data_IF_904342395847
#
_entry.id   IF_904342395847
#
_cell.length_a   1.000
_cell.length_b   1.000
_cell.length_c   1.000
_cell.angle_alpha   90.00
_cell.angle_beta   90.00
_cell.angle_gamma   90.00
#
_symmetry.space_group_name_H-M   'P 1'
#
loop_
_entity.id
_entity.type
_entity.pdbx_description
1 polymer ?
#
# COMPACT_ATOMS: atom_id res chain seq x y z
N UNK A 1 -8.51 29.99 15.67
CA UNK A 1 -7.75 30.63 14.28
C UNK A 1 -8.66 29.96 13.37
N UNK A 2 -9.57 29.94 12.62
CA UNK A 2 -10.28 29.20 11.63
C UNK A 2 -8.95 29.86 10.15
N UNK A 3 -8.38 29.26 9.73
CA UNK A 3 -8.11 29.58 8.05
C UNK A 3 -9.36 29.28 7.20
N UNK A 4 -9.49 30.63 6.34
CA UNK A 4 -10.26 29.59 5.67
C UNK A 4 -9.98 29.15 4.32
N UNK A 5 -10.40 28.25 3.95
CA UNK A 5 -10.49 26.93 2.64
C UNK A 5 -10.40 27.86 1.64
N UNK A 6 -9.49 28.53 1.25
CA UNK A 6 -9.42 29.05 -0.12
C UNK A 6 -9.99 28.06 -1.41
N UNK A 7 -11.07 28.24 -2.09
CA UNK A 7 -11.84 27.85 -3.25
C UNK A 7 -10.86 27.79 -4.44
N UNK A 8 -9.72 27.14 -4.34
CA UNK A 8 -9.18 27.17 -5.96
C UNK A 8 -9.74 26.05 -6.06
N UNK A 9 -9.77 26.00 -7.83
CA UNK A 9 -10.70 24.87 -8.42
C UNK A 9 -10.27 23.63 -8.44
N UNK A 10 -11.24 23.01 -7.72
CA UNK A 10 -11.69 21.49 -6.86
C UNK A 10 -10.49 20.73 -7.92
N UNK A 11 -9.45 20.42 -7.80
CA UNK A 11 -8.82 18.77 -8.84
C UNK A 11 -9.57 18.07 -8.10
N UNK A 12 -10.43 17.00 -8.76
CA UNK A 12 -10.86 15.98 -8.28
C UNK A 12 -10.07 15.14 -7.02
N UNK A 13 -8.68 15.31 -7.33
CA UNK A 13 -7.98 14.51 -6.87
C UNK A 13 -6.63 14.99 -5.70
N UNK A 14 -6.74 14.36 -4.56
CA UNK A 14 -6.05 14.80 -3.67
C UNK A 14 -4.74 14.59 -3.84
N UNK A 15 -3.49 15.70 -3.48
CA UNK A 15 -2.16 15.94 -3.80
C UNK A 15 -1.17 14.04 -3.33
N UNK A 16 -0.53 13.42 -4.09
CA UNK A 16 0.13 12.40 -3.95
C UNK A 16 0.76 12.74 -2.76
N UNK A 17 0.39 11.68 -1.99
CA UNK A 17 1.39 11.73 -0.34
C UNK A 17 3.02 11.64 -0.87
N UNK A 18 3.88 11.57 -2.32
CA UNK A 18 5.11 11.63 -2.36
C UNK A 18 5.52 12.03 -3.71
N UNK A 19 6.59 12.10 -4.16
CA UNK A 19 7.22 12.70 -5.41
C UNK A 19 8.29 11.85 -5.86
N UNK A 20 8.19 11.03 -7.28
CA UNK A 20 9.55 10.34 -7.83
C UNK A 20 10.53 11.39 -8.58
N UNK A 21 11.54 11.68 -8.37
CA UNK A 21 12.88 12.75 -8.73
C UNK A 21 13.81 12.01 -8.62
N UNK A 22 14.15 11.95 -9.50
CA UNK A 22 15.91 11.19 -10.09
C UNK A 22 16.30 10.10 -9.69
N UNK A 23 15.01 8.89 -9.79
CA UNK A 23 15.50 7.41 -9.50
C UNK A 23 14.79 7.24 -7.81
N UNK A 24 14.72 8.03 -7.27
CA UNK A 24 14.14 8.02 -5.70
C UNK A 24 12.66 8.54 -5.57
N UNK A 25 11.99 8.10 -4.62
CA UNK A 25 10.82 8.52 -4.12
C UNK A 25 11.27 9.77 -2.89
N UNK A 26 10.91 10.88 -2.64
CA UNK A 26 10.69 11.98 -1.42
C UNK A 26 9.42 11.65 -1.16
N UNK A 27 9.60 10.73 0.30
CA UNK A 27 8.33 10.52 0.76
C UNK A 27 8.38 11.34 2.51
N UNK A 28 7.48 12.51 2.29
CA UNK A 28 7.80 13.42 3.58
C UNK A 28 9.38 13.66 3.50
N UNK A 29 9.94 13.61 4.74
CA UNK A 29 11.85 14.20 5.00
C UNK A 29 12.68 12.44 4.33
N UNK A 30 12.24 11.57 4.31
CA UNK A 30 12.86 10.66 3.63
C UNK A 30 13.05 10.49 2.15
N UNK A 31 14.33 9.91 1.52
CA UNK A 31 14.48 9.68 0.52
C UNK A 31 14.61 8.08 0.23
N UNK A 32 13.97 7.31 -0.35
CA UNK A 32 13.62 5.90 -1.04
C UNK A 32 13.94 5.83 -2.15
N UNK A 33 15.48 4.81 -2.17
CA UNK A 33 15.91 4.66 -3.53
C UNK A 33 15.16 3.75 -4.07
N UNK A 34 15.16 3.35 -5.58
CA UNK A 34 14.70 1.94 -6.15
C UNK A 34 15.21 1.32 -7.06
N UNK A 35 15.26 0.06 -6.84
CA UNK A 35 16.17 -1.27 -7.76
C UNK A 35 17.35 -1.98 -6.96
N UNK A 36 17.38 -2.95 -7.46
CA UNK A 36 18.39 -3.78 -6.83
C UNK A 36 18.62 -5.12 -7.89
N UNK A 37 19.40 -5.97 -7.64
CA UNK A 37 19.18 -7.31 -8.29
C UNK A 37 18.55 -8.00 -8.00
N UNK A 38 17.70 -8.88 -9.38
CA UNK A 38 16.65 -9.48 -9.29
C UNK A 38 17.41 -10.76 -9.09
N UNK A 39 17.09 -11.54 -7.44
CA UNK A 39 17.64 -12.48 -7.10
C UNK A 39 17.17 -13.72 -8.20
N UNK A 40 18.61 -14.48 -7.73
CA UNK A 40 19.10 -15.64 -9.03
C UNK A 40 18.14 -16.73 -8.07
N UNK A 41 17.84 -17.96 -8.53
CA UNK A 41 17.56 -19.62 -8.15
C UNK A 41 19.14 -20.24 -8.16
N UNK A 42 18.49 -21.02 -7.02
CA UNK A 42 19.01 -22.49 -7.25
C UNK A 42 18.31 -23.14 -8.05
N UNK A 43 19.17 -24.40 -8.26
CA UNK A 43 18.75 -25.58 -9.26
C UNK A 43 17.26 -26.12 -8.88
N UNK A 44 17.07 -26.80 -7.48
CA UNK A 44 16.09 -26.79 -6.63
C UNK A 44 14.89 -26.40 -6.47
N UNK A 45 14.89 -25.05 -7.22
CA UNK A 45 13.93 -23.71 -7.02
C UNK A 45 13.37 -23.68 -8.31
N UNK A 46 12.07 -24.10 -8.50
CA UNK A 46 11.03 -23.32 -9.38
C UNK A 46 10.43 -21.68 -9.31
N UNK A 47 10.92 -21.36 -10.26
CA UNK A 47 10.24 -19.97 -10.55
C UNK A 47 8.62 -19.91 -10.23
N UNK A 48 8.04 -19.21 -9.59
CA UNK A 48 6.40 -19.16 -9.77
C UNK A 48 6.47 -17.65 -10.20
N UNK A 49 6.82 -16.47 -9.69
CA UNK A 49 6.63 -15.55 -10.02
C UNK A 49 7.52 -14.01 -9.56
N UNK A 50 7.42 -13.34 -10.33
CA UNK A 50 8.69 -12.01 -10.44
C UNK A 50 7.77 -11.12 -9.76
N UNK A 51 7.92 -10.37 -8.66
CA UNK A 51 7.09 -8.87 -8.17
C UNK A 51 8.14 -7.97 -7.91
N UNK A 52 7.62 -6.96 -7.17
CA UNK A 52 8.62 -5.81 -6.09
C UNK A 52 8.06 -6.29 -4.60
N UNK A 53 9.12 -6.07 -3.75
CA UNK A 53 9.11 -5.92 -2.25
C UNK A 53 9.98 -4.95 -1.84
N UNK A 54 9.72 -4.56 -0.62
CA UNK A 54 10.23 -3.79 0.40
C UNK A 54 11.73 -4.06 0.84
N UNK A 55 12.97 -3.69 1.24
CA UNK A 55 14.08 -3.88 2.01
C UNK A 55 13.01 -3.71 3.49
N UNK A 56 13.12 -4.53 4.12
CA UNK A 56 12.91 -4.49 5.73
C UNK A 56 13.70 -3.39 6.75
N UNK A 57 15.31 -2.72 6.12
CA UNK A 57 15.87 -2.04 6.59
C UNK A 57 15.44 -0.14 6.24
N UNK A 58 15.90 -0.18 4.43
CA UNK A 58 15.66 0.93 4.66
C UNK A 58 14.32 1.13 3.22
N UNK A 59 13.42 0.56 3.64
CA UNK A 59 12.52 0.42 2.19
C UNK A 59 12.51 0.84 0.91
N UNK A 60 13.77 0.44 0.46
CA UNK A 60 13.79 0.77 -0.99
C UNK A 60 13.34 -0.17 -1.82
N UNK A 61 12.61 0.62 -2.79
CA UNK A 61 11.93 -0.66 -3.96
C UNK A 61 12.50 -1.47 -4.56
N UNK A 62 12.45 -3.02 -4.19
CA UNK A 62 13.04 -4.13 -4.71
C UNK A 62 12.75 -4.91 -5.90
N UNK A 63 13.20 -5.54 -6.58
CA UNK A 63 12.58 -6.68 -7.46
C UNK A 63 12.72 -8.01 -6.53
N UNK A 64 11.72 -8.36 -6.81
CA UNK A 64 11.36 -10.40 -5.86
C UNK A 64 11.04 -11.18 -6.41
N UNK A 65 11.65 -12.23 -6.07
CA UNK A 65 11.44 -13.70 -6.79
C UNK A 65 10.59 -14.81 -5.39
N UNK A 66 9.46 -14.98 -6.15
CA UNK A 66 8.60 -16.06 -5.62
C UNK A 66 8.50 -16.93 -6.50
N UNK A 67 9.22 -18.54 -5.56
CA UNK A 67 9.38 -19.32 -5.92
C UNK A 67 9.32 -20.28 -4.71
N UNK A 68 8.98 -21.74 -5.41
CA UNK A 68 8.50 -22.82 -4.27
C UNK A 68 9.83 -23.97 -4.58
N UNK A 69 9.98 -24.26 -3.30
CA UNK A 69 10.90 -25.19 -2.48
C UNK A 69 10.30 -25.74 -1.76
N UNK A 70 10.67 -26.97 -1.62
CA UNK A 70 9.90 -28.11 -1.04
C UNK A 70 8.40 -28.46 -0.28
N UNK A 71 7.29 -28.19 -1.31
CA UNK A 71 6.34 -27.60 -1.48
C UNK A 71 5.70 -26.14 -0.37
N UNK A 72 6.34 -25.62 -0.34
CA UNK A 72 6.09 -24.60 0.60
C UNK A 72 7.19 -23.06 -0.84
N UNK A 73 6.33 -21.75 -0.89
CA UNK A 73 6.51 -20.69 -1.59
C UNK A 73 7.37 -19.79 -0.79
N UNK A 74 8.40 -19.84 -1.23
CA UNK A 74 9.27 -18.22 -0.63
C UNK A 74 9.39 -17.03 -1.52
N UNK A 75 9.92 -16.16 -0.88
CA UNK A 75 10.12 -14.51 -1.40
C UNK A 75 11.27 -14.24 -1.24
N UNK A 76 12.45 -13.91 -2.54
CA UNK A 76 13.47 -13.82 -2.15
C UNK A 76 14.26 -12.17 -2.74
N UNK A 77 14.36 -11.49 -2.02
CA UNK A 77 15.08 -10.40 -2.74
C UNK A 77 16.14 -9.50 -2.23
N UNK A 78 17.26 -8.78 -3.15
CA UNK A 78 18.46 -8.46 -1.97
C UNK A 78 18.91 -7.04 -2.72
N UNK A 79 18.89 -6.30 -1.18
CA UNK A 79 19.01 -4.82 -0.68
C UNK A 79 20.75 -4.65 -0.88
N UNK A 80 21.04 -4.02 -1.83
CA UNK A 80 22.31 -3.52 -2.15
C UNK A 80 23.21 -2.91 -1.13
N UNK A 81 22.46 -2.56 -0.19
CA UNK A 81 22.78 -1.72 1.58
C UNK A 81 22.53 -2.56 2.40
N UNK A 82 22.02 -3.89 1.90
CA UNK A 82 21.28 -4.69 3.68
C UNK A 82 21.64 -5.91 3.04
N UNK A 83 21.71 -6.33 2.12
CA UNK A 83 22.36 -8.06 1.52
C UNK A 83 21.00 -8.46 0.68
N UNK A 84 20.76 -9.74 1.30
CA UNK A 84 19.47 -10.60 0.74
C UNK A 84 18.64 -11.31 2.26
N UNK A 85 17.31 -10.95 1.83
CA UNK A 85 16.36 -11.37 2.62
C UNK A 85 15.84 -12.61 1.73
N UNK A 86 15.30 -13.94 2.30
CA UNK A 86 14.28 -15.01 2.11
C UNK A 86 13.43 -14.85 3.00
N UNK A 87 11.74 -14.65 2.81
CA UNK A 87 10.94 -15.23 3.78
C UNK A 87 9.95 -16.02 3.07
N UNK A 88 9.15 -16.85 4.05
CA UNK A 88 8.23 -17.73 4.35
C UNK A 88 7.23 -16.97 3.39
N UNK A 89 6.85 -17.31 2.24
CA UNK A 89 5.64 -16.70 0.85
C UNK A 89 4.02 -17.30 1.63
N UNK A 90 4.32 -18.63 1.02
CA UNK A 90 3.04 -19.38 1.74
C UNK A 90 3.31 -20.93 1.76
N UNK A 91 3.07 -21.13 2.78
CA UNK A 91 2.97 -22.61 3.53
C UNK A 91 3.32 -23.92 2.99
N UNK A 92 1.94 -23.86 1.73
CA UNK A 92 1.53 -25.29 0.91
C UNK A 92 1.89 -24.61 -0.21
N UNK A 93 2.40 -25.30 -1.57
CA UNK A 93 2.08 -24.92 -2.49
C UNK A 93 0.66 -25.73 -3.38
N UNK A 94 0.37 -26.15 -3.08
CA UNK A 94 -0.94 -26.72 -3.67
C UNK A 94 -1.52 -25.95 -3.07
N UNK A 95 -2.29 -25.54 -1.99
CA UNK A 95 -3.05 -24.03 -1.61
C UNK A 95 -3.15 -23.21 -2.09
N UNK A 96 -1.64 -22.43 -2.43
CA UNK A 96 -1.30 -21.45 -3.43
C UNK A 96 -1.86 -21.66 -4.49
N UNK A 97 -1.81 -22.49 -5.44
CA UNK A 97 -1.88 -22.92 -6.87
C UNK A 97 -3.51 -23.01 -6.41
N UNK A 98 -4.03 -23.40 -5.49
CA UNK A 98 -5.69 -23.54 -5.59
C UNK A 98 -6.07 -22.41 -5.25
N UNK A 99 -5.71 -21.31 -4.82
CA UNK A 99 -6.14 -19.93 -4.87
C UNK A 99 -5.86 -18.80 -5.81
N UNK A 100 -5.01 -19.36 -6.63
CA UNK A 100 -4.18 -18.43 -7.65
C UNK A 100 -5.34 -18.94 -8.58
N UNK A 101 -5.38 -19.65 -8.60
CA UNK A 101 -6.59 -20.19 -9.55
C UNK A 101 -7.99 -19.52 -9.53
N UNK A 102 -8.47 -18.82 -8.48
CA UNK A 102 -9.20 -17.62 -8.85
C UNK A 102 -8.30 -16.09 -8.55
N UNK A 103 -7.68 -16.08 -9.08
CA UNK A 103 -6.86 -14.69 -9.44
C UNK A 103 -7.86 -14.14 -9.81
N UNK A 104 -8.10 -13.00 -9.98
CA UNK A 104 -9.49 -11.68 -10.26
C UNK A 104 -8.77 -10.52 -10.47
N UNK A 105 -8.31 -10.00 -12.05
CA UNK A 105 -7.70 -8.80 -11.80
C UNK A 105 -9.16 -8.00 -12.01
N UNK A 106 -9.23 -6.88 -11.00
CA UNK A 106 -10.42 -6.16 -10.76
C UNK A 106 -10.63 -4.76 -12.41
N UNK A 107 -11.34 -3.88 -12.15
CA UNK A 107 -11.39 -2.99 -13.35
C UNK A 107 -10.58 -1.78 -12.48
N UNK A 108 -10.09 -1.57 -11.47
CA UNK A 108 -9.60 -0.51 -11.08
C UNK A 108 -10.87 0.49 -10.88
N UNK A 109 -10.58 1.24 -10.07
CA UNK A 109 -11.55 2.97 -9.83
C UNK A 109 -11.83 3.77 -11.07
N UNK A 110 -12.87 3.71 -11.25
CA UNK A 110 -13.44 4.65 -12.28
C UNK A 110 -12.71 6.16 -12.00
N UNK A 111 -12.63 6.47 -10.69
CA UNK A 111 -12.63 7.70 -10.17
C UNK A 111 -11.66 7.82 -8.84
N UNK A 112 -9.90 8.02 -9.42
CA UNK A 112 -9.41 7.92 -9.07
C UNK A 112 -9.61 8.80 -8.20
N UNK A 113 -8.77 8.61 -6.42
CA UNK A 113 -8.41 9.98 -5.84
C UNK A 113 -7.17 10.71 -5.59
N UNK A 114 -5.96 10.13 -5.74
CA UNK A 114 -4.80 10.87 -6.07
C UNK A 114 -4.07 10.50 -7.40
N UNK A 115 -3.32 11.69 -7.68
CA UNK A 115 -2.64 11.51 -9.16
C UNK A 115 -0.96 10.08 -8.88
N UNK A 116 -0.65 10.13 -10.23
CA UNK A 116 -0.15 9.05 -10.07
C UNK A 116 1.49 10.09 -10.05
N UNK A 117 2.28 9.86 -9.03
CA UNK A 117 3.70 10.79 -9.26
C UNK A 117 4.48 9.97 -8.45
N UNK A 118 4.13 8.85 -8.04
CA UNK A 118 5.50 7.73 -7.71
C UNK A 118 5.09 6.18 -8.11
N UNK A 119 5.75 5.31 -7.86
CA UNK A 119 5.48 3.73 -7.85
C UNK A 119 4.65 3.13 -6.43
N UNK A 120 3.76 2.09 -7.22
CA UNK A 120 3.21 1.94 -5.37
C UNK A 120 4.09 1.18 -4.90
N UNK A 121 4.54 1.01 -3.56
CA UNK A 121 3.78 1.61 -2.68
C UNK A 121 3.40 3.20 -2.40
N UNK A 122 4.30 3.72 -2.36
CA UNK A 122 4.79 5.56 -2.41
C UNK A 122 3.54 6.12 -2.94
N UNK A 123 2.98 5.83 -3.77
CA UNK A 123 1.67 6.66 -4.44
C UNK A 123 0.37 6.26 -3.49
N UNK A 124 0.58 6.10 -2.30
CA UNK A 124 -0.62 5.62 -1.35
C UNK A 124 -2.20 6.47 -1.63
N UNK A 125 -3.21 6.05 -1.50
CA UNK A 125 -4.50 6.38 -2.21
C UNK A 125 -4.79 5.34 -3.54
N UNK A 126 -6.20 5.59 -3.73
CA UNK A 126 -6.65 5.30 -4.50
C UNK A 126 -6.35 6.01 -6.07
N UNK A 127 -4.98 5.41 -6.40
CA UNK A 127 -4.24 6.08 -7.73
C UNK A 127 -5.04 5.05 -8.93
N UNK A 128 -5.17 5.62 -10.51
CA UNK A 128 -5.13 5.32 -11.89
C UNK A 128 -4.35 3.63 -11.86
N UNK A 129 -3.05 3.27 -11.13
CA UNK A 129 -2.55 2.01 -10.55
C UNK A 129 -3.51 1.02 -10.13
N UNK A 130 -4.09 1.17 -8.90
CA UNK A 130 -5.15 0.07 -8.46
C UNK A 130 -5.90 -0.30 -9.69
N UNK A 131 -5.69 -2.00 -9.54
CA UNK A 131 -6.40 -3.03 -9.95
C UNK A 131 -8.06 -3.33 -9.26
N UNK A 132 -7.94 -2.84 -8.48
CA UNK A 132 -9.13 -3.14 -7.46
C UNK A 132 -9.33 -2.01 -6.95
N UNK A 133 -10.91 -2.35 -6.48
CA UNK A 133 -11.97 -0.93 -6.08
C UNK A 133 -12.37 -1.34 -4.44
N UNK A 134 -13.33 -0.59 -3.61
CA UNK A 134 -13.18 -0.70 -2.41
C UNK A 134 -14.44 -1.39 -2.23
N UNK A 135 -13.78 -2.58 -2.01
CA UNK A 135 -14.40 -4.12 -1.79
C UNK A 135 -15.60 -3.72 0.21
N UNK A 136 -15.26 -3.06 1.03
CA UNK A 136 -15.10 -3.01 2.21
C UNK A 136 -14.58 -1.56 2.57
N UNK A 137 -15.67 -0.48 2.95
CA UNK A 137 -14.92 0.93 3.41
C UNK A 137 -15.31 0.92 4.96
N UNK A 138 -14.26 1.27 5.28
CA UNK A 138 -14.41 1.37 7.41
C UNK A 138 -14.00 3.21 7.13
N UNK A 139 -14.68 3.55 7.56
CA UNK A 139 -15.28 4.96 8.02
C UNK A 139 -14.81 5.79 9.64
N UNK A 140 -13.66 6.07 10.11
CA UNK A 140 -13.38 6.23 10.99
C UNK A 140 -14.14 7.50 11.14
N UNK A 141 -15.06 7.55 12.67
CA UNK A 141 -15.81 8.86 13.25
C UNK A 141 -15.24 9.15 14.75
N UNK A 142 -14.59 8.41 15.40
CA UNK A 142 -13.66 8.56 16.56
C UNK A 142 -12.67 8.00 16.22
N UNK A 143 -11.85 8.38 17.30
CA UNK A 143 -10.62 7.60 18.32
C UNK A 143 -10.73 7.49 19.72
N UNK A 144 -11.56 8.28 19.68
CA UNK A 144 -12.20 8.72 21.42
C UNK A 144 -12.65 6.61 22.03
N UNK A 145 -12.04 5.94 22.78
CA UNK A 145 -12.84 4.47 23.58
C UNK A 145 -11.76 4.84 24.99
N UNK A 146 -12.74 4.27 25.64
CA UNK A 146 -12.56 4.15 27.12
C UNK A 146 -11.83 3.08 27.41
N UNK A 147 -11.19 2.28 26.93
CA UNK A 147 -10.65 0.87 26.58
C UNK A 147 -9.11 1.20 27.05
N UNK A 148 -8.34 0.50 27.08
CA UNK A 148 -6.65 1.09 27.12
C UNK A 148 -5.98 -0.12 27.08
N UNK A 149 -6.81 -0.93 25.46
CA UNK A 149 -5.76 -2.09 25.58
C UNK A 149 -4.62 -2.17 24.98
N UNK A 150 -3.89 -2.86 25.79
CA UNK A 150 -2.54 -3.09 25.02
C UNK A 150 -1.80 -3.21 23.41
N UNK A 151 -2.98 -3.80 22.82
CA UNK A 151 -2.88 -3.64 21.41
C UNK A 151 -3.61 -2.86 20.66
N UNK A 152 -4.04 -2.00 20.83
CA UNK A 152 -4.84 -0.82 20.35
C UNK A 152 -4.17 0.32 19.33
N UNK A 153 -4.60 0.09 18.09
CA UNK A 153 -4.06 1.17 17.26
C UNK A 153 -4.74 2.39 17.13
N UNK A 154 -5.93 2.33 17.77
CA UNK A 154 -7.42 3.52 17.79
C UNK A 154 -7.19 4.16 18.75
N UNK A 155 -6.19 3.85 19.94
CA UNK A 155 -6.04 4.47 21.23
C UNK A 155 -6.07 5.75 21.28
N UNK A 156 -6.79 6.89 21.23
CA UNK A 156 -6.33 8.40 21.21
C UNK A 156 -4.98 8.51 22.16
N UNK A 157 -5.21 8.54 23.15
CA UNK A 157 -3.84 8.44 24.30
C UNK A 157 -2.68 8.03 23.91
N UNK A 158 -2.37 6.80 22.98
CA UNK A 158 -1.20 6.25 22.47
C UNK A 158 -1.01 7.02 21.51
N UNK A 159 -1.80 7.20 20.59
CA UNK A 159 -1.66 8.13 19.21
C UNK A 159 -1.30 9.72 19.35
N UNK A 160 -1.49 10.05 20.77
CA UNK A 160 -1.05 11.23 21.14
C UNK A 160 -1.97 12.46 20.17
N UNK A 161 -3.44 12.09 19.87
CA UNK A 161 -4.23 13.35 19.61
C UNK A 161 -5.44 12.92 19.34
N UNK A 162 -6.27 13.35 19.40
CA UNK A 162 -7.74 13.07 19.13
C UNK A 162 -8.37 13.26 17.55
N UNK A 163 -8.96 12.33 16.84
CA UNK A 163 -8.91 12.37 15.36
C UNK A 163 -10.74 12.38 15.52
N UNK A 164 -11.69 13.37 15.09
CA UNK A 164 -12.75 13.42 15.35
C UNK A 164 -13.48 14.42 13.87
N UNK A 165 -13.77 13.50 12.58
CA UNK A 165 -14.05 14.74 11.78
C UNK A 165 -15.09 15.32 11.86
N UNK A 166 -15.32 16.41 11.10
CA UNK A 166 -17.08 17.42 11.34
C UNK A 166 -17.87 16.64 10.33
N UNK A 167 -19.26 17.11 10.52
CA UNK A 167 -19.90 16.09 9.55
C UNK A 167 -19.74 16.94 8.26
N UNK A 168 -19.44 17.77 7.97
CA UNK A 168 -19.04 18.10 6.74
C UNK A 168 -17.82 17.17 5.97
N UNK A 169 -16.84 16.82 7.08
CA UNK A 169 -15.92 16.05 6.37
C UNK A 169 -16.47 14.35 6.38
N UNK A 170 -17.03 13.81 7.15
CA UNK A 170 -17.93 12.69 7.00
C UNK A 170 -18.78 13.05 5.47
N UNK A 171 -19.88 14.22 5.79
CA UNK A 171 -20.58 13.92 4.25
C UNK A 171 -19.16 14.03 2.98
N UNK A 172 -18.33 14.53 2.97
CA UNK A 172 -17.40 14.68 1.91
C UNK A 172 -16.65 13.26 1.70
N UNK A 173 -16.02 12.82 2.46
CA UNK A 173 -16.00 11.14 2.87
C UNK A 173 -16.88 10.17 1.85
N UNK A 174 -18.43 10.78 2.25
CA UNK A 174 -19.14 9.51 1.70
C UNK A 174 -19.40 9.88 0.04
N UNK A 175 -19.54 11.09 -0.63
CA UNK A 175 -19.65 11.99 -1.09
C UNK A 175 -18.18 11.38 -2.32
N UNK A 176 -16.92 11.28 -2.03
CA UNK A 176 -15.85 10.72 -2.67
C UNK A 176 -16.24 9.08 -2.93
N UNK A 177 -16.60 8.60 -1.85
CA UNK A 177 -17.20 6.79 -1.91
C UNK A 177 -17.95 6.89 -3.14
N UNK A 178 -19.22 7.63 -3.04
CA UNK A 178 -20.71 7.14 -4.07
C UNK A 178 -19.78 7.36 -5.77
N UNK A 179 -18.44 8.63 -5.53
CA UNK A 179 -18.10 9.01 -6.74
C UNK A 179 -17.30 8.00 -7.41
N UNK A 180 -16.65 6.46 -6.56
CA UNK A 180 -16.05 5.56 -7.35
C UNK A 180 -17.09 4.45 -8.07
N UNK A 181 -18.20 4.66 -8.44
CA UNK A 181 -19.28 4.22 -9.40
C UNK A 181 -19.37 3.10 -9.00
N UNK A 182 -19.03 2.09 -8.13
CA UNK A 182 -18.53 0.66 -8.30
C UNK A 182 -19.85 -0.80 -8.46
N UNK A 183 -20.78 -0.20 -7.98
CA UNK A 183 -22.19 -1.12 -8.26
C UNK A 183 -22.84 -0.33 -9.65
#
# INVERSE_FOLDING_TARGET
>A
MTQAVQTESRSRLLPAPSRFDEGAVKFGEKEIKIGGPLPQLAENEKLVRVTHSLCPACYRLLPATIFEKEGKLFIRKICPDHGEFEDLYYGDSSLYYKFDYWEYEGKGPKVPYVDLKSPCPYNCGLCPMHHQHSALVNLVITNRCDLSCWYCFFYAEKAGYVYEPTLEQIKFMVDQLKKQDIT
#
